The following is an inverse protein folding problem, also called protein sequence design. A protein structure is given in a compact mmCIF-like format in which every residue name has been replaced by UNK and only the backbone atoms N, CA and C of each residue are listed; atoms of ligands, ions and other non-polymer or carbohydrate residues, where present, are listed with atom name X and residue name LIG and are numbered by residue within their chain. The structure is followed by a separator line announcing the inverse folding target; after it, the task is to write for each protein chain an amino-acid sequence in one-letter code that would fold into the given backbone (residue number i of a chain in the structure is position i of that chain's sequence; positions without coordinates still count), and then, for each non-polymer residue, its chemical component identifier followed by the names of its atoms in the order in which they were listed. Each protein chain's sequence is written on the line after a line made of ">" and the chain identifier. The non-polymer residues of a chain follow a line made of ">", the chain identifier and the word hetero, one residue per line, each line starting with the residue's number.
data_IF_267871251939
#
_entry.id   IF_267871251939
#
_cell.length_a   1.000
_cell.length_b   1.000
_cell.length_c   1.000
_cell.angle_alpha   90.00
_cell.angle_beta   90.00
_cell.angle_gamma   90.00
#
_symmetry.space_group_name_H-M   'P 1'
#
loop_
_entity.id
_entity.type
_entity.pdbx_description
1 polymer ?
#
# COMPACT_ATOMS: atom_id res chain seq x y z
N UNK A 1 -28.51 16.26 2.19
CA UNK A 1 -28.00 15.85 0.87
C UNK A 1 -26.41 16.64 1.31
N UNK A 2 -25.45 15.30 1.62
CA UNK A 2 -24.26 15.56 2.03
C UNK A 2 -22.97 14.90 1.05
N UNK A 3 -22.31 15.92 0.11
CA UNK A 3 -21.33 15.87 -1.02
C UNK A 3 -20.50 14.89 -0.07
N UNK A 4 -20.34 13.87 -1.31
CA UNK A 4 -18.94 12.79 -0.51
C UNK A 4 -17.80 13.46 -1.60
N UNK A 5 -16.71 13.45 -0.64
CA UNK A 5 -15.35 14.09 -1.50
C UNK A 5 -15.07 12.88 -1.23
N UNK A 6 -14.61 12.69 -2.87
CA UNK A 6 -13.70 11.64 -3.32
C UNK A 6 -12.48 11.84 -3.07
N UNK A 7 -12.04 11.95 -1.81
CA UNK A 7 -10.44 11.67 -1.79
C UNK A 7 -9.31 10.39 -2.12
N UNK A 8 -9.39 10.49 -3.03
CA UNK A 8 -8.32 9.24 -4.25
C UNK A 8 -7.66 9.08 -3.47
N UNK A 9 -7.33 7.95 -3.17
CA UNK A 9 -5.95 7.70 -2.63
C UNK A 9 -5.09 7.11 -3.44
N UNK A 10 -3.72 8.20 -3.47
CA UNK A 10 -2.71 8.41 -4.32
C UNK A 10 -1.96 7.78 -3.26
N UNK A 11 -1.06 6.75 -4.14
CA UNK A 11 -0.18 5.92 -3.30
C UNK A 11 0.89 6.24 -3.10
N UNK A 12 1.13 7.49 -3.82
CA UNK A 12 2.55 8.19 -3.60
C UNK A 12 2.83 9.54 -3.42
N UNK A 13 3.03 9.80 -2.83
CA UNK A 13 3.31 11.60 -1.83
C UNK A 13 5.06 11.89 -2.79
N UNK A 14 5.18 13.24 -3.20
CA UNK A 14 6.50 13.41 -3.85
C UNK A 14 7.83 12.78 -2.45
N UNK A 15 7.46 12.51 -1.56
CA UNK A 15 7.90 12.23 -0.58
C UNK A 15 8.44 10.98 -0.38
N UNK A 16 7.78 9.73 -0.69
CA UNK A 16 7.77 8.81 -0.98
C UNK A 16 8.66 8.32 -1.87
N UNK A 17 9.32 9.15 -2.89
CA UNK A 17 10.64 8.89 -3.53
C UNK A 17 11.58 9.30 -2.70
N UNK A 18 11.45 9.48 -1.34
CA UNK A 18 12.83 9.99 -0.73
C UNK A 18 13.21 8.10 0.13
N UNK A 19 12.18 7.75 0.70
CA UNK A 19 12.05 6.57 1.14
C UNK A 19 12.86 5.62 0.60
N UNK A 20 12.70 5.14 -1.11
CA UNK A 20 13.58 4.84 -2.19
C UNK A 20 15.30 5.21 -2.18
N UNK A 21 15.10 6.52 -1.28
CA UNK A 21 16.85 7.17 -1.75
C UNK A 21 17.90 6.27 -0.17
N UNK A 22 17.70 5.75 0.41
CA UNK A 22 18.10 4.83 1.46
C UNK A 22 18.93 4.03 0.97
N UNK A 23 19.02 3.04 -0.36
CA UNK A 23 19.60 2.53 -0.75
C UNK A 23 20.20 2.98 -2.27
N UNK A 24 21.36 2.75 -2.66
CA UNK A 24 21.85 3.56 -3.61
C UNK A 24 21.56 2.50 -5.07
N UNK A 25 20.59 4.08 -5.68
CA UNK A 25 19.86 3.54 -6.61
C UNK A 25 19.94 1.93 -7.94
N UNK A 26 21.56 1.88 -7.57
CA UNK A 26 22.73 1.60 -8.69
C UNK A 26 22.60 -0.19 -8.07
N UNK A 27 22.26 -0.51 -6.46
CA UNK A 27 21.97 -1.99 -6.10
C UNK A 27 21.64 -3.08 -7.19
N UNK A 28 20.55 -2.61 -7.58
CA UNK A 28 19.10 -3.17 -7.89
C UNK A 28 20.10 -3.58 -9.58
N UNK A 29 21.03 -2.60 -9.92
CA UNK A 29 21.90 -2.98 -11.17
C UNK A 29 23.15 -3.52 -11.06
N UNK A 30 23.45 -4.10 -9.84
CA UNK A 30 25.19 -4.71 -9.47
C UNK A 30 24.72 -6.97 -9.52
N UNK A 31 25.94 -7.15 -9.86
CA UNK A 31 25.66 -8.62 -10.53
C UNK A 31 25.49 -9.54 -9.17
N UNK A 32 25.71 -8.67 -8.06
CA UNK A 32 25.24 -9.57 -6.98
C UNK A 32 23.70 -9.41 -6.74
N UNK A 33 23.13 -8.47 -6.81
CA UNK A 33 21.37 -8.56 -6.69
C UNK A 33 21.11 -9.56 -8.05
N UNK A 34 21.43 -9.33 -9.29
CA UNK A 34 21.13 -10.21 -10.34
C UNK A 34 21.63 -11.74 -9.90
N UNK A 35 22.30 -12.07 -9.25
CA UNK A 35 22.72 -13.46 -8.92
C UNK A 35 21.95 -13.82 -7.47
N UNK A 36 21.01 -13.00 -6.79
CA UNK A 36 20.46 -13.28 -5.84
C UNK A 36 18.60 -13.35 -6.21
N UNK A 37 18.43 -12.74 -7.46
CA UNK A 37 17.03 -12.65 -7.68
C UNK A 37 16.88 -13.92 -8.51
N UNK A 38 17.90 -14.59 -9.24
CA UNK A 38 18.17 -15.81 -10.29
C UNK A 38 18.31 -16.94 -9.57
N UNK A 39 18.92 -16.65 -8.38
CA UNK A 39 18.69 -18.17 -7.12
C UNK A 39 17.61 -17.71 -6.68
N UNK A 40 16.72 -17.15 -6.26
CA UNK A 40 15.78 -16.54 -5.11
C UNK A 40 14.45 -17.01 -6.26
N UNK A 41 14.09 -17.28 -7.67
CA UNK A 41 13.12 -17.38 -8.46
C UNK A 41 13.61 -18.52 -8.91
N UNK A 42 15.07 -19.37 -8.43
CA UNK A 42 15.47 -20.77 -9.74
C UNK A 42 15.49 -20.58 -11.31
N UNK A 43 15.74 -19.86 -11.08
CA UNK A 43 15.87 -18.91 -12.90
C UNK A 43 16.91 -18.19 -13.72
N UNK A 44 17.53 -18.69 -13.99
CA UNK A 44 19.04 -18.15 -15.01
C UNK A 44 18.61 -17.05 -15.34
N UNK A 45 17.67 -16.46 -16.01
CA UNK A 45 16.88 -15.74 -17.51
C UNK A 45 15.82 -14.65 -16.95
N UNK A 46 16.25 -14.36 -15.56
CA UNK A 46 15.31 -14.11 -14.82
C UNK A 46 15.54 -12.29 -14.91
N UNK A 47 14.77 -11.36 -15.18
CA UNK A 47 14.72 -10.34 -15.89
C UNK A 47 14.15 -9.46 -14.75
N UNK A 48 15.46 -8.28 -14.66
CA UNK A 48 15.08 -7.35 -12.96
C UNK A 48 14.35 -5.97 -14.10
N UNK A 49 12.52 -6.00 -13.62
CA UNK A 49 12.22 -4.83 -14.41
C UNK A 49 12.76 -3.76 -14.11
N UNK A 50 12.49 -2.89 -15.14
CA UNK A 50 12.72 -1.52 -14.31
C UNK A 50 11.88 -0.78 -13.64
N UNK A 51 12.58 0.22 -12.55
CA UNK A 51 12.08 0.43 -11.27
C UNK A 51 10.58 1.47 -11.92
N UNK A 52 10.28 2.05 -12.88
CA UNK A 52 9.58 2.54 -13.48
C UNK A 52 8.21 1.85 -14.04
N UNK A 53 8.58 0.09 -14.60
CA UNK A 53 7.91 -0.48 -14.50
C UNK A 53 7.37 -0.99 -13.46
N UNK A 54 7.99 -1.49 -12.18
CA UNK A 54 7.51 -2.18 -11.52
C UNK A 54 6.62 -1.25 -10.51
N UNK A 55 7.21 -0.11 -10.38
CA UNK A 55 5.88 1.28 -9.63
C UNK A 55 4.59 1.52 -10.68
N UNK A 56 4.81 1.06 -11.98
CA UNK A 56 3.36 1.18 -12.78
C UNK A 56 2.42 0.02 -12.71
N UNK A 57 3.50 -1.27 -12.28
CA UNK A 57 2.58 -2.39 -12.05
C UNK A 57 1.92 -2.61 -10.49
N UNK A 58 2.71 -2.06 -9.38
CA UNK A 58 2.86 -2.04 -8.37
C UNK A 58 1.34 -0.84 -8.11
N UNK A 59 0.89 0.19 -9.18
CA UNK A 59 -0.11 0.95 -8.82
C UNK A 59 -1.31 0.50 -9.66
N UNK A 60 -1.21 -0.25 -10.44
CA UNK A 60 -1.92 -1.16 -10.78
C UNK A 60 -2.76 -2.32 -9.94
N UNK A 61 -2.02 -3.16 -9.57
CA UNK A 61 -2.25 -4.19 -8.51
C UNK A 61 -2.90 -3.67 -6.91
N UNK A 62 -2.28 -2.30 -6.68
CA UNK A 62 -2.65 -1.98 -5.77
C UNK A 62 -4.29 -0.96 -5.80
N UNK A 63 -4.49 -1.35 -6.89
CA UNK A 63 -5.88 -0.31 -7.35
C UNK A 63 -6.69 -1.22 -7.68
N UNK A 64 -6.22 -2.34 -8.19
CA UNK A 64 -7.03 -3.57 -7.91
C UNK A 64 -7.43 -4.42 -6.71
N UNK A 65 -6.85 -4.09 -6.05
CA UNK A 65 -6.71 -4.36 -4.06
C UNK A 65 -7.78 -3.67 -3.60
N UNK A 66 -7.51 -2.93 -3.88
CA UNK A 66 -8.49 -1.44 -3.13
C UNK A 66 -10.10 -1.97 -3.69
N UNK A 67 -10.29 -2.15 -5.22
CA UNK A 67 -11.33 -2.38 -4.85
C UNK A 67 -11.79 -3.56 -4.87
N UNK A 68 -10.81 -4.13 -4.62
CA UNK A 68 -11.98 -6.15 -4.02
C UNK A 68 -12.06 -5.65 -2.78
N UNK A 69 -11.21 -4.81 -1.55
CA UNK A 69 -11.23 -4.52 -0.54
C UNK A 69 -12.09 -3.84 -0.37
N UNK A 70 -13.02 -2.90 -1.09
CA UNK A 70 -14.20 -2.38 -1.21
C UNK A 70 -15.18 -2.57 -0.88
N UNK A 71 -15.22 -4.01 -1.66
CA UNK A 71 -16.52 -4.98 -2.01
C UNK A 71 -16.90 -5.44 -0.82
N UNK A 72 -15.64 -6.42 -0.25
CA UNK A 72 -15.46 -7.34 0.74
C UNK A 72 -16.02 -6.39 1.77
N UNK A 73 -14.86 -5.46 2.41
CA UNK A 73 -15.90 -4.63 3.11
C UNK A 73 -17.17 -3.79 3.12
N UNK A 74 -17.69 -3.31 1.93
CA UNK A 74 -19.01 -2.93 1.96
C UNK A 74 -20.04 -4.14 2.50
N UNK A 75 -20.21 -5.06 2.06
CA UNK A 75 -20.59 -6.58 1.96
C UNK A 75 -20.55 -6.92 3.53
N UNK A 76 -19.10 -6.90 4.25
CA UNK A 76 -19.55 -7.09 5.93
C UNK A 76 -19.61 -5.99 6.20
N UNK A 77 -19.25 -4.56 6.12
CA UNK A 77 -20.40 -3.74 7.25
C UNK A 77 -21.53 -4.00 6.50
N UNK A 78 -22.15 -3.82 5.57
CA UNK A 78 -23.70 -4.67 5.19
C UNK A 78 -24.02 -5.29 6.21
N UNK A 79 -23.54 -6.51 6.78
CA UNK A 79 -23.78 -7.40 7.99
C UNK A 79 -23.40 -7.02 9.18
N UNK A 80 -22.30 -6.61 9.50
CA UNK A 80 -22.30 -6.18 10.57
C UNK A 80 -22.47 -4.72 11.66
N UNK A 81 -23.10 -4.09 10.77
CA UNK A 81 -24.01 -2.71 11.01
C UNK A 81 -24.81 -3.17 11.73
N UNK A 82 -25.84 -4.03 11.53
CA UNK A 82 -26.73 -4.96 12.75
C UNK A 82 -26.68 -5.33 13.72
N UNK A 83 -25.13 -5.53 14.00
CA UNK A 83 -24.58 -6.17 15.38
C UNK A 83 -24.06 -4.80 16.50
N UNK A 84 -24.54 -5.09 17.62
CA UNK A 84 -24.51 -4.23 18.61
C UNK A 84 -23.12 -3.94 19.06
N UNK A 85 -22.18 -4.23 18.40
CA UNK A 85 -20.53 -4.32 18.75
C UNK A 85 -19.16 -3.76 17.97
N UNK A 86 -19.85 -3.23 16.88
CA UNK A 86 -18.47 -2.58 15.55
C UNK A 86 -18.37 -1.62 16.30
N UNK A 87 -16.82 -1.93 16.89
CA UNK A 87 -15.41 -0.82 17.03
C UNK A 87 -14.72 -0.45 16.60
N UNK A 88 -15.17 0.92 15.66
CA UNK A 88 -13.75 1.78 15.14
C UNK A 88 -12.57 2.47 15.32
N UNK A 89 -11.65 1.81 15.82
CA UNK A 89 -10.47 2.69 15.88
C UNK A 89 -9.20 3.19 14.94
N UNK A 90 -9.42 4.11 15.74
CA UNK A 90 -8.73 5.57 15.19
C UNK A 90 -7.36 5.41 15.74
N UNK A 91 -5.65 5.36 14.85
CA UNK A 91 -4.78 5.81 15.50
C UNK A 91 -4.42 6.87 14.30
N UNK A 92 -3.34 8.24 15.68
CA UNK A 92 -2.71 9.35 14.98
C UNK A 92 -1.56 8.95 15.25
N UNK A 93 -0.65 8.66 14.22
CA UNK A 93 0.85 9.49 13.94
C UNK A 93 0.91 10.24 13.45
N UNK A 94 1.51 11.19 14.37
CA UNK A 94 2.51 12.71 13.88
C UNK A 94 3.83 12.21 13.99
N UNK A 95 4.42 12.89 12.97
CA UNK A 95 5.81 12.84 12.45
C UNK A 95 6.03 13.81 13.57
N UNK A 96 7.79 13.67 13.86
CA UNK A 96 8.54 14.39 15.30
C UNK A 96 8.55 15.50 14.71
N UNK A 97 8.61 16.20 13.68
CA UNK A 97 8.41 17.93 13.29
C UNK A 97 7.41 18.08 12.66
N UNK A 98 6.25 17.91 13.31
CA UNK A 98 4.71 17.95 13.17
C UNK A 98 4.26 18.14 12.10
N UNK A 99 4.82 18.11 10.90
CA UNK A 99 4.60 18.87 9.26
C UNK A 99 3.57 17.61 8.75
N UNK A 100 3.48 16.09 9.13
CA UNK A 100 3.32 15.09 9.04
C UNK A 100 2.13 14.00 9.88
N UNK A 101 1.11 14.04 9.52
CA UNK A 101 0.22 13.12 10.51
C UNK A 101 -0.42 11.90 9.34
N UNK A 102 -0.57 11.28 10.01
CA UNK A 102 -1.13 9.77 9.21
C UNK A 102 -2.27 9.51 9.98
N UNK A 103 -3.14 9.27 9.76
CA UNK A 103 -4.60 8.77 10.60
C UNK A 103 -4.59 7.05 10.40
N UNK A 104 -4.47 6.08 10.72
CA UNK A 104 -4.86 4.92 10.61
C UNK A 104 -6.41 5.24 11.03
N UNK A 105 -7.01 3.63 10.87
CA UNK A 105 -8.51 3.75 10.82
C UNK A 105 -8.45 2.30 10.68
N UNK A 106 -9.19 1.39 12.02
CA UNK A 106 -9.31 -0.19 11.87
C UNK A 106 -10.58 -0.34 12.32
N UNK A 107 -11.04 -1.35 11.60
CA UNK A 107 -12.70 -2.06 12.19
C UNK A 107 -12.38 -3.21 13.00
N UNK A 108 -12.87 -3.50 14.16
CA UNK A 108 -12.88 -4.98 15.02
C UNK A 108 -14.37 -4.78 15.08
N UNK A 109 -14.76 -6.35 14.54
CA UNK A 109 -15.93 -6.82 15.05
C UNK A 109 -15.95 -8.03 16.20
N UNK A 110 -16.85 -8.36 16.98
CA UNK A 110 -16.83 -9.61 17.83
C UNK A 110 -17.72 -10.32 17.24
N UNK A 111 -17.77 -11.45 16.65
CA UNK A 111 -18.78 -12.69 16.37
C UNK A 111 -19.43 -13.26 17.71
#
# INVERSE_FOLDING_TARGET
>A
MAAHSRTACTPFGPEDKRILQRLPLNEVTTENFRLLIQRATSNPDATIIAAKTYCTMLKVSFSRFCAMMKRLLEEEFEFAHRFPFLNLLHDLCTTSNGKRSLVGSSVSFLP
#
